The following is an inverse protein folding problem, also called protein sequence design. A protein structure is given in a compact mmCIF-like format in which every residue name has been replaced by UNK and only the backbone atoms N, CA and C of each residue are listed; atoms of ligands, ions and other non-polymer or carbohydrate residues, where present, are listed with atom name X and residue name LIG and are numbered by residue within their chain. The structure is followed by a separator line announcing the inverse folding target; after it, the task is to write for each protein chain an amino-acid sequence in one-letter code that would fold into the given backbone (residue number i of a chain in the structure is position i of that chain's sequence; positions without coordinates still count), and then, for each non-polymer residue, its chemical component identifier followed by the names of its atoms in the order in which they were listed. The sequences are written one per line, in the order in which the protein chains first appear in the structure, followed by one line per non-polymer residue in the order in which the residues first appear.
data_IF_378132825196
#
_entry.id   IF_378132825196
#
_cell.length_a   1.000
_cell.length_b   1.000
_cell.length_c   1.000
_cell.angle_alpha   90.00
_cell.angle_beta   90.00
_cell.angle_gamma   90.00
#
_symmetry.space_group_name_H-M   'P 1'
#
loop_
_entity.id
_entity.type
_entity.pdbx_description
1 polymer ?
#
# COMPACT_ATOMS: atom_id res chain seq x y z
N UNK A 1 0.84 32.82 40.30
CA UNK A 1 0.38 32.85 41.55
C UNK A 1 -1.36 32.59 41.25
N UNK A 2 -1.61 32.90 39.87
CA UNK A 2 -2.87 32.82 39.00
C UNK A 2 -3.31 31.72 38.55
N UNK A 3 -2.00 30.64 37.54
CA UNK A 3 -2.65 29.90 37.36
C UNK A 3 -3.01 28.35 38.05
N UNK A 4 -2.76 28.68 39.16
CA UNK A 4 -2.80 27.72 40.32
C UNK A 4 -4.27 28.00 40.76
N UNK A 5 -4.89 28.96 40.87
CA UNK A 5 -6.30 29.22 41.54
C UNK A 5 -7.33 28.88 40.70
N UNK A 6 -6.79 29.11 39.22
CA UNK A 6 -7.94 29.10 38.08
C UNK A 6 -8.24 27.74 37.49
N UNK A 7 -7.35 26.46 38.45
CA UNK A 7 -7.35 25.06 38.03
C UNK A 7 -8.07 24.40 39.56
N UNK A 8 -8.04 25.55 40.73
CA UNK A 8 -8.88 24.92 41.57
C UNK A 8 -10.44 25.27 41.80
N UNK A 9 -10.89 26.43 40.80
CA UNK A 9 -11.72 26.62 41.07
C UNK A 9 -13.00 25.90 39.82
N UNK A 10 -12.11 25.14 38.80
CA UNK A 10 -12.76 23.95 37.75
C UNK A 10 -12.99 22.58 38.28
N UNK A 11 -12.47 22.77 39.82
CA UNK A 11 -12.40 21.28 40.18
C UNK A 11 -13.84 20.95 40.93
N UNK A 12 -14.39 22.38 41.68
CA UNK A 12 -15.67 22.02 42.94
C UNK A 12 -16.86 22.09 42.32
N UNK A 13 -16.95 22.43 40.77
CA UNK A 13 -18.35 22.77 40.35
C UNK A 13 -18.86 21.75 39.07
N UNK A 14 -18.39 20.55 39.18
CA UNK A 14 -18.85 19.31 37.88
C UNK A 14 -19.79 18.65 39.23
N UNK A 15 -20.42 18.99 39.88
CA UNK A 15 -21.95 17.91 40.16
C UNK A 15 -22.87 18.82 40.54
N UNK A 16 -23.43 19.42 39.95
CA UNK A 16 -25.21 19.79 40.61
C UNK A 16 -25.68 20.84 39.98
N UNK A 17 -24.85 21.89 39.60
CA UNK A 17 -25.82 23.04 39.34
C UNK A 17 -25.13 24.03 37.97
N UNK A 18 -26.16 23.32 36.70
CA UNK A 18 -26.00 24.21 35.81
C UNK A 18 -26.64 24.95 35.51
N UNK A 19 -27.24 26.06 36.19
CA UNK A 19 -28.51 26.94 36.66
C UNK A 19 -28.25 27.67 37.47
N UNK A 20 -27.03 27.54 38.33
CA UNK A 20 -26.74 29.16 39.03
C UNK A 20 -25.65 29.92 38.02
N UNK A 21 -25.22 29.59 36.83
CA UNK A 21 -23.70 29.85 36.14
C UNK A 21 -24.58 30.83 35.32
N UNK A 22 -26.05 31.12 34.96
CA UNK A 22 -27.02 31.76 33.92
C UNK A 22 -27.12 32.84 34.47
N UNK A 23 -27.15 33.46 36.05
CA UNK A 23 -27.62 34.79 36.97
C UNK A 23 -26.30 34.81 37.89
N UNK A 24 -25.37 34.42 37.21
CA UNK A 24 -24.42 35.67 38.40
C UNK A 24 -23.45 36.69 37.47
N UNK A 25 -23.53 37.77 37.94
CA UNK A 25 -22.93 38.92 37.37
C UNK A 25 -21.44 39.21 37.86
N UNK A 26 -20.60 39.41 37.52
CA UNK A 26 -19.06 39.59 37.72
C UNK A 26 -18.91 40.67 36.89
N UNK A 27 -17.75 41.28 37.54
CA UNK A 27 -17.56 42.53 37.00
C UNK A 27 -15.66 42.20 36.36
N UNK A 28 -15.55 42.99 35.23
CA UNK A 28 -14.56 42.81 34.16
C UNK A 28 -13.34 42.94 35.38
N UNK A 29 -12.46 42.26 35.16
CA UNK A 29 -10.99 41.34 35.53
C UNK A 29 -10.20 43.25 35.34
N UNK A 30 -10.14 44.16 34.30
CA UNK A 30 -9.75 45.36 33.99
C UNK A 30 -10.74 46.32 34.27
N UNK A 31 -11.04 46.12 35.34
CA UNK A 31 -11.74 47.74 36.14
C UNK A 31 -10.43 48.15 37.33
N UNK A 32 -9.37 47.79 37.65
CA UNK A 32 -8.57 48.76 37.73
C UNK A 32 -8.00 50.05 36.49
N UNK A 33 -8.00 49.16 35.29
CA UNK A 33 -7.46 49.78 34.16
C UNK A 33 -9.20 50.70 33.60
N UNK A 34 -10.17 50.57 33.51
CA UNK A 34 -11.05 51.98 33.23
C UNK A 34 -12.17 50.77 32.87
N UNK A 35 -12.28 49.44 32.76
CA UNK A 35 -13.44 48.67 32.78
C UNK A 35 -14.81 48.12 33.80
N UNK A 36 -15.79 49.45 33.29
CA UNK A 36 -16.96 49.33 34.21
C UNK A 36 -17.93 48.21 33.82
N UNK A 37 -17.94 47.30 33.01
CA UNK A 37 -18.54 46.49 32.59
C UNK A 37 -18.85 45.10 33.68
N UNK A 38 -20.22 44.77 33.72
CA UNK A 38 -20.76 43.98 34.65
C UNK A 38 -21.47 42.53 33.21
N UNK A 39 -20.95 41.99 33.76
CA UNK A 39 -21.02 40.71 32.54
C UNK A 39 -21.22 39.20 33.82
N UNK A 40 -22.37 38.47 32.55
CA UNK A 40 -22.95 37.18 32.96
C UNK A 40 -21.66 36.23 33.13
N UNK A 41 -21.30 35.56 33.90
CA UNK A 41 -19.74 34.27 34.18
C UNK A 41 -19.65 34.03 32.77
N UNK A 42 -21.11 33.24 32.36
CA UNK A 42 -21.00 32.45 30.96
C UNK A 42 -20.65 33.78 29.55
N UNK A 43 -20.42 34.65 29.44
CA UNK A 43 -19.93 35.50 28.31
C UNK A 43 -18.78 36.34 28.71
N UNK A 44 -18.53 35.98 29.92
CA UNK A 44 -16.97 36.85 31.03
C UNK A 44 -15.66 36.26 30.14
N UNK A 45 -15.48 35.32 29.07
CA UNK A 45 -14.39 35.07 28.38
C UNK A 45 -14.53 35.82 27.02
N UNK A 46 -15.98 35.26 26.27
CA UNK A 46 -16.18 36.52 25.40
C UNK A 46 -16.05 37.98 25.34
N UNK A 47 -16.25 38.78 26.60
CA UNK A 47 -15.98 40.30 27.11
C UNK A 47 -14.38 40.14 27.50
N UNK A 48 -13.90 39.20 27.55
CA UNK A 48 -12.48 39.43 28.29
C UNK A 48 -11.60 39.47 26.96
N UNK A 49 -11.92 38.66 26.07
CA UNK A 49 -10.79 38.82 24.85
C UNK A 49 -11.19 40.11 23.83
N UNK A 50 -12.17 40.67 23.74
CA UNK A 50 -12.84 41.92 23.12
C UNK A 50 -12.74 43.14 23.76
N UNK A 51 -12.44 43.06 25.72
CA UNK A 51 -12.51 43.92 26.15
C UNK A 51 -10.99 45.30 25.95
N UNK A 52 -11.62 46.37 25.64
CA UNK A 52 -10.98 47.39 25.40
C UNK A 52 -9.83 48.30 26.19
N UNK A 53 -10.37 47.53 27.60
CA UNK A 53 -9.38 47.56 28.44
C UNK A 53 -8.13 46.94 29.11
N UNK A 54 -8.28 45.73 28.40
CA UNK A 54 -7.39 44.31 28.20
C UNK A 54 -5.67 45.10 28.11
N UNK A 55 -4.93 44.88 28.20
CA UNK A 55 -3.36 45.07 28.07
C UNK A 55 -3.05 44.37 27.35
N UNK A 56 -2.41 45.22 26.28
CA UNK A 56 -1.75 45.22 25.08
C UNK A 56 -0.58 45.83 24.61
N UNK A 57 0.64 44.96 23.77
CA UNK A 57 1.88 45.57 23.88
C UNK A 57 1.41 46.42 22.72
N UNK A 58 2.35 47.39 22.42
CA UNK A 58 2.76 47.93 21.06
C UNK A 58 3.40 47.20 20.68
N UNK A 59 2.92 47.45 19.05
CA UNK A 59 3.31 46.41 18.08
C UNK A 59 4.81 47.22 16.91
N UNK A 60 5.25 48.28 17.46
CA UNK A 60 6.46 48.81 16.75
C UNK A 60 7.70 47.85 17.87
N UNK A 61 8.74 47.71 16.74
CA UNK A 61 9.85 46.95 17.40
C UNK A 61 10.90 48.34 18.49
N UNK A 62 10.66 47.87 19.03
CA UNK A 62 12.40 48.68 20.22
C UNK A 62 10.84 49.28 21.13
N UNK A 63 9.61 49.30 20.86
CA UNK A 63 8.48 49.61 21.81
C UNK A 63 8.09 48.38 23.22
N UNK A 64 8.51 48.94 24.40
CA UNK A 64 8.46 48.08 25.75
C UNK A 64 7.02 48.24 26.35
N UNK A 65 6.03 49.31 26.00
CA UNK A 65 4.73 49.64 26.22
C UNK A 65 3.97 49.49 26.33
N UNK A 66 3.08 49.18 27.62
CA UNK A 66 2.02 48.28 27.15
C UNK A 66 0.92 49.29 27.80
N UNK A 67 -0.28 49.43 26.84
CA UNK A 67 -1.66 50.32 26.88
C UNK A 67 -2.92 49.21 26.89
N UNK A 68 -4.00 49.78 27.24
CA UNK A 68 -5.09 48.96 26.99
C UNK A 68 -5.75 49.01 25.45
N UNK A 69 -6.18 48.24 25.07
CA UNK A 69 -6.41 48.25 24.10
C UNK A 69 -6.54 49.05 22.72
N UNK A 70 -7.82 49.54 23.55
CA UNK A 70 -8.44 50.97 22.78
C UNK A 70 -7.30 51.86 22.83
N UNK A 71 -6.41 52.02 23.47
CA UNK A 71 -5.32 53.23 22.97
C UNK A 71 -4.10 52.74 22.17
N UNK A 72 -3.60 51.15 22.00
CA UNK A 72 -2.64 50.85 21.28
C UNK A 72 -2.54 51.22 19.69
N UNK A 73 -3.58 52.05 18.98
CA UNK A 73 -3.37 52.39 17.80
C UNK A 73 -3.13 53.91 17.51
N UNK A 74 -4.07 54.65 19.07
CA UNK A 74 -3.66 56.03 18.79
C UNK A 74 -1.79 56.17 19.22
N UNK A 75 -1.65 55.65 19.75
CA UNK A 75 -0.15 55.75 20.32
C UNK A 75 0.68 55.05 19.07
N UNK A 76 -0.05 54.24 18.36
CA UNK A 76 1.02 53.54 17.32
C UNK A 76 1.23 54.87 16.38
N UNK A 77 -0.01 55.43 16.06
CA UNK A 77 0.12 56.82 15.23
C UNK A 77 0.99 57.79 15.67
N UNK A 78 0.56 58.21 16.51
CA UNK A 78 0.98 59.22 17.28
C UNK A 78 1.89 59.86 18.07
N UNK A 79 2.45 58.98 19.31
CA UNK A 79 2.81 58.83 20.22
C UNK A 79 3.86 58.25 20.50
N UNK A 80 4.32 57.16 19.97
CA UNK A 80 4.64 55.91 19.66
C UNK A 80 6.91 56.60 19.07
N UNK A 81 7.48 56.62 19.90
CA UNK A 81 8.60 56.85 19.91
C UNK A 81 9.38 55.78 18.78
N UNK A 82 9.21 54.87 19.13
CA UNK A 82 9.65 53.59 18.28
C UNK A 82 9.14 53.27 16.88
N UNK A 83 7.89 54.08 16.62
CA UNK A 83 7.23 54.49 14.91
C UNK A 83 8.42 54.66 14.28
N UNK A 84 8.07 54.05 12.98
CA UNK A 84 8.96 53.98 11.62
C UNK A 84 8.99 55.56 10.97
N UNK A 85 9.30 56.00 10.65
CA UNK A 85 9.26 57.26 10.27
C UNK A 85 9.93 57.72 8.55
N UNK A 86 10.75 56.79 8.61
CA UNK A 86 11.74 57.33 7.06
C UNK A 86 12.56 55.43 7.13
N UNK A 87 13.25 56.20 5.88
CA UNK A 87 14.53 55.57 6.42
C UNK A 87 15.81 56.47 6.20
N UNK A 88 17.48 56.43 6.61
CA UNK A 88 18.05 57.12 6.92
C UNK A 88 19.01 57.33 5.10
N UNK A 89 19.01 58.58 5.16
CA UNK A 89 19.56 58.99 3.36
C UNK A 89 21.21 59.21 3.18
N UNK A 90 21.58 59.74 4.72
CA UNK A 90 23.02 59.77 4.96
C UNK A 90 23.40 58.77 5.03
N UNK A 91 23.80 57.15 4.92
CA UNK A 91 24.56 56.24 4.41
C UNK A 91 24.00 54.81 4.45
N UNK A 92 23.63 55.06 6.38
CA UNK A 92 22.94 53.46 6.10
C UNK A 92 21.70 52.92 5.98
N UNK A 93 21.01 53.40 4.95
CA UNK A 93 19.73 52.96 4.80
C UNK A 93 18.80 52.39 5.69
N UNK A 94 19.08 52.64 6.93
CA UNK A 94 18.09 51.99 7.65
C UNK A 94 17.28 52.20 8.20
N UNK A 95 15.52 51.83 8.75
CA UNK A 95 14.73 52.37 9.16
C UNK A 95 14.92 53.23 10.59
N UNK A 96 14.52 54.83 10.18
CA UNK A 96 14.66 55.59 11.86
C UNK A 96 13.00 55.11 12.31
N UNK A 97 13.42 55.32 13.52
CA UNK A 97 12.70 56.10 14.50
C UNK A 97 11.93 57.49 14.74
N UNK A 98 10.87 57.40 15.18
CA UNK A 98 10.39 58.53 15.43
C UNK A 98 11.41 59.44 16.85
N UNK A 99 11.69 58.82 17.75
CA UNK A 99 12.61 58.84 18.40
C UNK A 99 14.19 60.21 17.67
N UNK A 100 14.87 59.11 16.86
CA UNK A 100 16.11 59.46 15.66
C UNK A 100 15.89 60.85 15.25
N UNK A 101 14.35 60.37 14.40
CA UNK A 101 14.15 61.73 13.67
C UNK A 101 13.79 63.03 14.57
N UNK A 102 13.17 63.17 15.75
CA UNK A 102 12.80 64.06 16.86
C UNK A 102 14.20 64.68 17.45
N UNK A 103 15.25 63.52 17.53
CA UNK A 103 16.60 64.03 18.28
C UNK A 103 17.53 64.63 17.23
N UNK A 104 17.22 63.84 16.16
CA UNK A 104 18.58 64.08 14.86
C UNK A 104 19.89 63.94 15.12
N UNK A 105 19.46 63.13 15.77
CA UNK A 105 21.38 61.85 16.44
C UNK A 105 21.18 60.92 15.77
N UNK A 106 20.91 60.49 14.87
CA UNK A 106 20.80 59.28 14.16
C UNK A 106 22.75 59.03 14.15
N UNK A 107 23.05 57.97 14.56
CA UNK A 107 24.63 57.77 14.39
C UNK A 107 24.38 56.42 12.96
N UNK A 108 24.22 55.77 11.80
CA UNK A 108 24.93 55.47 10.65
C UNK A 108 25.92 54.01 11.44
N UNK A 109 27.05 54.21 11.96
CA UNK A 109 27.99 53.54 12.30
C UNK A 109 27.26 52.32 13.68
N UNK A 110 26.67 53.13 14.47
CA UNK A 110 26.02 52.32 15.51
C UNK A 110 24.99 52.06 15.29
N UNK A 111 23.75 52.04 14.66
CA UNK A 111 22.99 51.40 13.59
C UNK A 111 23.26 50.41 13.34
N UNK A 112 24.28 50.15 12.40
CA UNK A 112 24.61 49.57 11.40
C UNK A 112 25.76 48.24 12.46
N UNK A 113 26.37 48.68 13.14
CA UNK A 113 26.54 47.64 14.14
C UNK A 113 25.77 46.64 14.69
N UNK A 114 24.77 47.45 15.29
CA UNK A 114 23.51 46.92 16.45
C UNK A 114 22.86 45.82 15.32
N UNK A 115 22.61 46.54 13.39
CA UNK A 115 21.93 45.68 12.94
C UNK A 115 22.70 44.32 12.15
N UNK A 116 24.63 44.40 12.03
CA UNK A 116 25.12 43.42 11.77
C UNK A 116 25.24 42.13 12.93
N UNK A 117 24.97 43.27 14.70
CA UNK A 117 25.54 41.85 15.78
C UNK A 117 23.77 40.85 15.59
N UNK A 118 22.78 41.47 15.31
CA UNK A 118 21.62 40.91 15.24
C UNK A 118 21.28 40.15 14.24
N UNK A 119 22.18 40.04 12.83
CA UNK A 119 22.60 39.64 11.67
C UNK A 119 23.41 38.28 11.72
N UNK A 120 24.17 38.37 12.87
CA UNK A 120 25.02 37.61 13.24
C UNK A 120 24.43 36.63 14.52
N UNK A 121 23.74 36.48 15.09
CA UNK A 121 22.90 36.18 15.90
C UNK A 121 22.10 34.88 15.37
N UNK A 122 21.22 35.59 14.23
CA UNK A 122 20.21 35.26 13.56
C UNK A 122 21.33 33.85 12.76
N UNK A 123 22.39 34.53 12.30
CA UNK A 123 23.19 33.50 11.86
C UNK A 123 23.76 31.86 12.49
N UNK A 124 24.39 32.12 13.34
CA UNK A 124 24.32 31.37 14.77
C UNK A 124 23.18 30.50 14.98
N UNK A 125 21.65 31.29 15.20
CA UNK A 125 20.73 30.23 15.71
C UNK A 125 20.44 29.54 14.84
N UNK A 126 20.10 30.11 13.30
CA UNK A 126 20.15 29.08 12.04
C UNK A 126 21.07 27.89 11.85
N UNK A 127 22.26 28.15 12.22
CA UNK A 127 23.19 26.69 12.10
C UNK A 127 23.31 26.48 13.40
N UNK A 128 22.76 26.37 14.55
CA UNK A 128 22.19 25.72 15.64
C UNK A 128 21.10 24.64 15.16
N UNK A 129 20.00 25.70 14.41
CA UNK A 129 18.96 24.36 13.97
C UNK A 129 19.11 22.97 12.74
N UNK A 130 20.29 23.45 12.15
CA UNK A 130 20.64 23.23 10.89
C UNK A 130 21.39 22.15 11.51
N UNK A 131 22.13 22.10 12.56
CA UNK A 131 22.90 20.75 12.79
C UNK A 131 21.90 20.12 14.11
N UNK A 132 21.16 20.58 14.91
CA UNK A 132 19.77 19.64 15.26
C UNK A 132 19.11 18.58 14.06
N UNK A 133 19.04 19.85 12.95
CA UNK A 133 18.45 18.84 11.40
C UNK A 133 19.00 18.14 11.62
N UNK A 134 20.21 17.54 11.08
CA UNK A 134 21.48 17.33 10.64
C UNK A 134 21.55 15.78 11.83
N UNK A 135 21.35 16.16 12.98
CA UNK A 135 21.58 14.53 13.92
C UNK A 135 20.21 14.09 13.82
N UNK A 136 19.11 14.59 13.72
CA UNK A 136 17.40 14.12 13.52
C UNK A 136 17.78 13.48 12.25
N UNK A 137 18.00 13.81 11.35
CA UNK A 137 17.94 13.16 10.16
C UNK A 137 19.51 11.76 10.37
N UNK A 138 19.96 11.82 10.82
CA UNK A 138 21.35 10.73 10.68
C UNK A 138 20.71 9.51 12.06
N UNK A 139 20.07 10.32 12.88
CA UNK A 139 19.76 8.99 14.08
C UNK A 139 18.03 8.80 13.36
N UNK A 140 17.59 8.93 12.00
CA UNK A 140 16.09 8.53 11.29
C UNK A 140 17.33 7.50 10.26
N UNK A 141 17.89 7.63 9.33
CA UNK A 141 18.50 7.00 8.62
C UNK A 141 19.28 5.54 8.87
N UNK A 142 20.14 5.77 10.35
CA UNK A 142 20.18 4.77 11.12
C UNK A 142 19.14 3.83 11.58
N UNK A 143 18.06 4.41 11.86
CA UNK A 143 16.95 3.44 12.39
C UNK A 143 16.35 2.62 11.52
N UNK A 144 16.13 3.38 10.21
CA UNK A 144 15.97 2.94 8.91
C UNK A 144 16.83 1.54 8.11
N UNK A 145 18.27 1.88 8.29
CA UNK A 145 18.86 1.24 7.93
C UNK A 145 19.20 -0.06 8.66
N UNK A 146 18.74 -0.21 9.92
CA UNK A 146 18.84 -1.32 10.77
C UNK A 146 17.42 -1.61 10.78
N UNK A 147 16.01 -1.22 10.56
CA UNK A 147 15.13 -1.88 9.69
C UNK A 147 15.23 -2.50 8.95
N UNK A 148 16.03 -2.19 7.72
CA UNK A 148 15.95 -2.69 6.29
C UNK A 148 17.00 -4.08 6.92
N UNK A 149 17.76 -3.57 7.39
CA UNK A 149 18.51 -5.22 7.44
C UNK A 149 18.07 -5.85 8.08
N UNK A 150 16.86 -5.89 9.05
CA UNK A 150 15.66 -7.04 9.84
C UNK A 150 15.12 -7.35 8.86
N UNK A 151 14.69 -6.39 8.37
CA UNK A 151 13.36 -7.22 7.04
C UNK A 151 14.52 -8.02 5.99
N UNK A 152 15.72 -7.72 5.64
CA UNK A 152 16.41 -8.26 4.47
C UNK A 152 16.62 -10.05 4.90
N UNK A 153 17.54 -9.67 6.68
CA UNK A 153 17.21 -11.10 6.91
C UNK A 153 16.16 -12.22 7.18
N UNK A 154 14.84 -11.12 8.15
CA UNK A 154 13.73 -11.88 7.66
C UNK A 154 13.38 -12.97 6.24
N UNK A 155 13.41 -11.61 4.97
CA UNK A 155 13.18 -12.77 3.75
C UNK A 155 14.50 -13.60 3.80
N UNK A 156 15.64 -13.21 3.96
CA UNK A 156 16.55 -14.59 3.56
C UNK A 156 16.16 -16.01 4.68
N UNK A 157 15.66 -15.66 5.56
CA UNK A 157 15.40 -16.84 6.79
C UNK A 157 14.69 -17.15 6.23
N UNK A 158 12.99 -16.73 5.66
CA UNK A 158 11.79 -17.24 4.66
C UNK A 158 12.60 -17.86 3.72
N UNK A 159 12.94 -17.77 2.82
CA UNK A 159 13.62 -18.30 1.69
C UNK A 159 14.22 -19.34 1.91
N UNK A 160 15.08 -19.65 3.10
CA UNK A 160 15.91 -20.39 3.23
C UNK A 160 14.54 -21.98 3.75
N UNK A 161 13.59 -21.22 4.80
CA UNK A 161 12.64 -22.07 5.31
C UNK A 161 11.79 -22.95 4.17
N UNK A 162 11.45 -22.12 2.72
CA UNK A 162 10.65 -22.13 1.62
C UNK A 162 11.73 -23.55 1.21
N UNK A 163 12.96 -23.34 0.89
CA UNK A 163 13.95 -23.85 0.35
C UNK A 163 14.10 -25.73 0.64
N UNK A 164 14.07 -25.89 2.51
CA UNK A 164 14.22 -26.69 3.42
C UNK A 164 12.96 -27.48 2.97
N UNK A 165 11.62 -27.30 3.24
CA UNK A 165 10.36 -27.05 2.47
C UNK A 165 10.43 -28.28 1.39
N UNK A 166 10.68 -27.53 0.48
CA UNK A 166 10.65 -27.70 -1.03
C UNK A 166 11.91 -28.92 -1.20
N UNK A 167 13.23 -29.24 -0.28
CA UNK A 167 13.67 -30.47 -0.44
C UNK A 167 12.96 -31.73 0.44
N UNK A 168 12.19 -31.51 1.15
CA UNK A 168 11.55 -32.52 1.78
C UNK A 168 10.29 -32.98 1.22
N UNK A 169 9.69 -31.89 0.31
CA UNK A 169 8.70 -32.48 -0.63
C UNK A 169 9.39 -33.16 -1.72
N UNK A 170 10.18 -32.64 -2.43
CA UNK A 170 10.91 -33.48 -3.13
C UNK A 170 11.35 -34.70 -2.84
N UNK A 171 11.93 -35.07 -2.03
CA UNK A 171 12.20 -36.26 -1.63
C UNK A 171 11.22 -37.24 -1.19
N UNK A 172 9.89 -36.56 -0.85
CA UNK A 172 8.50 -37.49 -0.34
C UNK A 172 8.17 -37.74 -1.77
N UNK A 173 8.27 -36.64 -2.91
CA UNK A 173 7.69 -37.44 -4.43
C UNK A 173 8.43 -38.39 -4.72
N UNK A 174 9.55 -38.44 -4.63
CA UNK A 174 10.77 -39.23 -4.97
C UNK A 174 10.51 -40.44 -4.24
N UNK A 175 10.65 -40.84 -3.08
CA UNK A 175 10.02 -42.02 -2.63
C UNK A 175 8.66 -42.43 -2.98
N UNK A 176 7.51 -41.66 -3.03
CA UNK A 176 6.52 -42.16 -3.87
C UNK A 176 6.44 -42.71 -5.55
N UNK A 177 7.14 -41.93 -6.31
CA UNK A 177 7.40 -42.41 -7.45
C UNK A 177 8.36 -43.45 -7.32
N UNK A 178 9.30 -43.81 -6.72
CA UNK A 178 10.49 -45.07 -6.39
C UNK A 178 9.31 -46.54 -5.90
N UNK A 179 8.06 -45.60 -4.97
CA UNK A 179 6.60 -47.21 -5.10
C UNK A 179 6.12 -47.10 -5.72
N UNK A 180 5.74 -46.21 -6.42
CA UNK A 180 4.94 -46.61 -7.38
C UNK A 180 5.80 -47.36 -8.82
N UNK A 181 7.05 -46.83 -8.66
CA UNK A 181 7.55 -47.75 -9.69
C UNK A 181 8.21 -49.27 -9.54
N UNK A 182 8.25 -49.64 -8.21
CA UNK A 182 8.15 -50.96 -7.70
C UNK A 182 6.96 -51.41 -7.81
N UNK A 183 5.55 -51.14 -8.23
CA UNK A 183 4.52 -51.62 -8.20
C UNK A 183 4.38 -51.57 -10.25
N UNK A 184 5.38 -51.18 -10.77
CA UNK A 184 5.40 -50.86 -12.24
C UNK A 184 6.00 -52.51 -12.41
N UNK A 185 4.74 -53.22 -13.06
CA UNK A 185 4.82 -54.62 -13.48
C UNK A 185 5.69 -54.50 -14.94
N UNK A 186 7.34 -55.68 -14.60
CA UNK A 186 8.30 -55.27 -15.99
C UNK A 186 7.65 -56.42 -16.77
N UNK A 187 6.89 -55.76 -17.72
CA UNK A 187 6.54 -56.47 -18.87
C UNK A 187 5.61 -55.29 -19.83
N UNK A 188 5.97 -55.08 -21.53
CA UNK A 188 5.52 -54.52 -21.96
C UNK A 188 4.28 -54.40 -21.74
N UNK A 189 2.95 -53.45 -22.02
CA UNK A 189 1.83 -53.09 -22.13
C UNK A 189 1.77 -53.51 -23.70
N UNK A 190 1.19 -54.34 -24.12
CA UNK A 190 0.39 -54.83 -25.12
C UNK A 190 -0.69 -54.21 -25.71
N UNK A 191 -0.21 -52.89 -26.40
CA UNK A 191 -0.77 -51.91 -27.19
C UNK A 191 -1.26 -52.74 -28.28
N UNK A 192 -2.78 -52.63 -28.74
CA UNK A 192 -2.86 -53.58 -30.04
C UNK A 192 -3.59 -52.16 -30.85
N UNK A 193 -3.22 -52.29 -32.20
CA UNK A 193 -3.16 -51.56 -33.11
C UNK A 193 -4.67 -51.54 -34.01
N UNK A 194 -5.53 -51.01 -33.48
CA UNK A 194 -7.09 -51.01 -34.21
C UNK A 194 -7.43 -50.30 -35.18
N UNK A 195 -7.89 -50.44 -35.93
CA UNK A 195 -8.57 -49.92 -37.47
C UNK A 195 -9.99 -49.78 -37.39
N UNK A 196 -10.38 -48.57 -37.15
CA UNK A 196 -12.20 -48.36 -37.31
C UNK A 196 -12.60 -47.82 -38.42
N UNK A 197 -13.98 -47.86 -38.50
CA UNK A 197 -14.59 -47.21 -39.58
C UNK A 197 -15.82 -46.10 -38.82
N UNK A 198 -15.75 -45.18 -39.39
CA UNK A 198 -16.66 -44.29 -38.01
C UNK A 198 -17.19 -43.31 -39.53
N UNK A 199 -18.70 -43.14 -39.62
CA UNK A 199 -19.91 -42.85 -40.40
C UNK A 199 -19.98 -41.23 -39.56
N UNK A 200 -20.28 -40.45 -40.28
CA UNK A 200 -20.66 -39.07 -39.97
C UNK A 200 -22.82 -39.08 -40.20
N UNK A 201 -22.74 -38.75 -38.85
CA UNK A 201 -24.14 -38.81 -38.87
C UNK A 201 -24.62 -37.58 -38.03
N UNK A 202 -25.76 -36.63 -38.94
CA UNK A 202 -26.04 -35.09 -38.98
C UNK A 202 -24.98 -34.19 -39.07
N UNK A 203 -23.55 -34.23 -39.42
CA UNK A 203 -22.64 -33.52 -39.26
C UNK A 203 -21.37 -33.74 -38.14
N UNK A 204 -21.72 -34.66 -37.10
CA UNK A 204 -20.75 -34.89 -35.82
C UNK A 204 -20.44 -36.13 -36.04
N UNK A 205 -19.61 -36.04 -35.31
CA UNK A 205 -18.89 -38.09 -34.82
C UNK A 205 -19.46 -38.49 -33.47
N UNK A 206 -19.71 -37.36 -32.69
CA UNK A 206 -20.04 -37.86 -31.43
C UNK A 206 -19.16 -38.34 -30.39
N UNK A 207 -17.32 -37.32 -30.54
CA UNK A 207 -16.78 -38.10 -29.84
C UNK A 207 -15.41 -36.61 -29.23
N UNK A 208 -15.18 -36.60 -28.38
CA UNK A 208 -14.14 -35.53 -27.41
C UNK A 208 -12.28 -36.12 -28.13
N UNK A 209 -11.75 -35.59 -28.56
CA UNK A 209 -10.31 -35.62 -28.74
C UNK A 209 -9.80 -34.76 -27.69
N UNK A 210 -8.42 -34.99 -27.11
CA UNK A 210 -7.51 -33.86 -26.03
C UNK A 210 -5.76 -34.35 -26.62
N UNK A 211 -5.38 -33.83 -26.23
CA UNK A 211 -3.72 -33.39 -26.21
C UNK A 211 -3.42 -32.80 -27.58
N UNK A 212 -2.64 -33.56 -28.07
CA UNK A 212 -1.86 -32.91 -29.46
C UNK A 212 -0.61 -32.15 -28.71
N UNK A 213 0.65 -32.04 -29.63
CA UNK A 213 1.96 -31.03 -29.28
C UNK A 213 1.80 -29.35 -29.06
N UNK A 214 1.96 -29.49 -28.21
CA UNK A 214 2.16 -27.72 -27.98
C UNK A 214 2.70 -27.17 -29.19
N UNK A 215 2.36 -25.87 -29.46
CA UNK A 215 2.42 -24.80 -30.85
C UNK A 215 3.95 -24.57 -30.47
N UNK A 216 4.52 -24.51 -29.43
CA UNK A 216 6.00 -23.93 -29.19
C UNK A 216 6.99 -24.70 -29.12
N UNK A 217 7.74 -24.87 -30.04
CA UNK A 217 9.19 -25.38 -30.34
C UNK A 217 10.43 -25.63 -29.00
N UNK A 218 9.97 -25.76 -27.98
CA UNK A 218 10.87 -25.59 -27.16
C UNK A 218 10.24 -26.76 -26.07
N UNK A 219 11.20 -27.69 -25.72
CA UNK A 219 11.64 -28.66 -24.43
C UNK A 219 10.88 -29.75 -24.54
N UNK A 220 12.06 -31.00 -24.40
CA UNK A 220 12.18 -32.13 -23.72
C UNK A 220 11.70 -32.11 -22.16
N UNK A 221 9.78 -32.44 -21.84
CA UNK A 221 9.44 -32.71 -20.98
C UNK A 221 8.62 -34.52 -21.35
N UNK A 222 8.52 -35.08 -20.73
CA UNK A 222 7.60 -36.33 -20.74
C UNK A 222 6.28 -36.13 -21.07
N UNK A 223 5.59 -35.07 -22.05
CA UNK A 223 4.35 -34.47 -21.83
C UNK A 223 3.16 -35.08 -23.11
N UNK A 224 2.87 -36.27 -22.77
CA UNK A 224 1.92 -36.85 -23.76
C UNK A 224 1.83 -36.33 -25.32
N UNK A 225 2.90 -36.91 -26.17
CA UNK A 225 2.81 -36.69 -27.70
C UNK A 225 2.10 -37.83 -28.12
N UNK A 226 0.48 -36.81 -28.62
CA UNK A 226 -0.35 -37.81 -29.07
C UNK A 226 -2.22 -37.36 -29.00
N UNK A 227 -2.85 -37.79 -29.71
CA UNK A 227 -3.96 -37.18 -29.57
C UNK A 227 -5.16 -38.75 -29.17
N UNK A 228 -5.92 -38.10 -28.01
CA UNK A 228 -6.39 -39.00 -27.49
C UNK A 228 -8.45 -38.88 -27.58
N UNK A 229 -9.30 -40.10 -27.42
CA UNK A 229 -10.48 -39.99 -27.11
C UNK A 229 -10.54 -39.60 -25.55
N UNK A 230 -10.96 -38.40 -25.21
CA UNK A 230 -11.78 -38.35 -23.80
C UNK A 230 -12.85 -38.53 -23.58
N UNK A 231 -13.77 -38.41 -24.67
CA UNK A 231 -15.56 -38.69 -24.31
C UNK A 231 -15.79 -39.09 -25.38
N UNK A 232 -17.05 -40.17 -25.25
CA UNK A 232 -17.41 -40.17 -26.36
C UNK A 232 -19.13 -39.90 -26.04
N UNK A 233 -20.37 -40.12 -26.89
CA UNK A 233 -21.27 -39.83 -26.83
C UNK A 233 -22.45 -40.79 -26.83
N UNK A 234 -22.92 -41.33 -26.19
CA UNK A 234 -23.49 -42.61 -25.37
C UNK A 234 -24.40 -43.26 -27.27
N UNK A 235 -25.16 -42.21 -27.83
CA UNK A 235 -25.69 -42.45 -29.29
C UNK A 235 -25.12 -41.88 -30.53
N UNK A 236 -24.05 -41.66 -30.43
CA UNK A 236 -23.34 -41.10 -31.34
C UNK A 236 -22.36 -41.98 -32.53
N UNK A 237 -22.27 -42.07 -33.71
CA UNK A 237 -21.31 -42.99 -34.34
C UNK A 237 -20.48 -43.72 -33.83
N UNK A 238 -19.60 -42.93 -33.10
CA UNK A 238 -18.16 -43.39 -32.67
C UNK A 238 -18.84 -44.17 -31.65
N UNK A 239 -19.80 -44.25 -31.01
CA UNK A 239 -20.29 -45.05 -29.81
C UNK A 239 -20.96 -46.53 -30.13
N UNK A 240 -20.64 -46.89 -31.39
CA UNK A 240 -21.92 -47.71 -32.60
C UNK A 240 -20.48 -49.39 -32.02
N UNK A 241 -20.87 -50.63 -32.16
CA UNK A 241 -19.92 -51.39 -31.85
C UNK A 241 -19.06 -51.56 -32.82
N UNK A 242 -17.75 -51.68 -32.42
CA UNK A 242 -16.71 -51.87 -32.84
C UNK A 242 -16.23 -50.39 -33.46
N UNK A 243 -16.43 -49.19 -32.70
CA UNK A 243 -16.14 -48.18 -32.60
C UNK A 243 -15.15 -47.66 -31.29
N UNK A 244 -15.37 -46.59 -31.54
CA UNK A 244 -13.56 -45.65 -30.57
C UNK A 244 -14.25 -46.06 -28.87
N UNK A 245 -13.13 -45.97 -28.08
CA UNK A 245 -13.28 -46.38 -27.00
C UNK A 245 -12.39 -44.78 -26.11
N UNK A 246 -13.03 -44.62 -25.05
CA UNK A 246 -12.45 -43.67 -24.28
C UNK A 246 -10.60 -43.96 -23.93
N UNK A 247 -9.84 -43.65 -24.38
CA UNK A 247 -8.10 -43.55 -23.81
C UNK A 247 -7.64 -44.25 -25.04
N UNK A 248 -8.42 -44.18 -26.08
CA UNK A 248 -8.22 -44.92 -27.33
C UNK A 248 -7.12 -43.44 -27.88
N UNK A 249 -5.81 -43.91 -27.99
CA UNK A 249 -4.98 -42.62 -28.59
C UNK A 249 -5.08 -43.23 -30.53
N UNK A 250 -5.41 -41.72 -31.26
CA UNK A 250 -5.38 -41.47 -32.59
C UNK A 250 -4.13 -41.47 -33.12
N UNK A 251 -3.74 -42.71 -34.24
CA UNK A 251 -2.78 -42.78 -34.63
C UNK A 251 -2.93 -41.93 -36.18
N UNK A 252 -3.84 -42.40 -36.92
CA UNK A 252 -4.10 -42.01 -37.89
C UNK A 252 -5.61 -42.01 -38.56
N UNK A 253 -6.11 -41.14 -39.66
CA UNK A 253 -7.17 -41.01 -39.83
C UNK A 253 -7.21 -40.64 -41.73
N UNK A 254 -8.21 -41.77 -42.26
CA UNK A 254 -7.73 -41.50 -43.49
C UNK A 254 -6.34 -41.70 -44.08
N UNK A 255 -5.26 -42.33 -43.85
CA UNK A 255 -4.22 -42.16 -44.42
C UNK A 255 -2.90 -41.17 -43.85
N UNK A 256 -3.59 -40.38 -43.12
CA UNK A 256 -3.40 -38.72 -42.95
C UNK A 256 -2.83 -39.29 -41.53
N UNK A 257 -1.47 -39.30 -41.07
CA UNK A 257 -0.58 -39.63 -39.62
C UNK A 257 -1.13 -38.34 -38.99
N UNK A 258 -1.41 -38.80 -37.42
CA UNK A 258 -1.89 -37.96 -36.13
C UNK A 258 -0.97 -38.45 -35.13
N UNK A 259 0.27 -39.22 -35.12
CA UNK A 259 0.79 -39.39 -33.88
C UNK A 259 1.27 -38.41 -33.81
N UNK A 260 2.16 -37.53 -34.16
CA UNK A 260 2.30 -36.38 -33.85
C UNK A 260 1.88 -35.17 -34.25
N UNK A 261 0.75 -34.68 -35.00
CA UNK A 261 -0.33 -33.85 -34.88
C UNK A 261 -0.78 -33.10 -33.75
N UNK A 262 -0.87 -31.65 -33.93
CA UNK A 262 -1.30 -30.99 -32.55
C UNK A 262 -2.80 -30.74 -32.76
N UNK A 263 -3.47 -30.45 -31.78
CA UNK A 263 -4.76 -30.73 -31.58
C UNK A 263 -5.64 -30.04 -32.54
N UNK A 264 -5.49 -28.93 -33.30
CA UNK A 264 -6.00 -28.02 -34.30
C UNK A 264 -5.87 -29.18 -35.59
N UNK A 265 -4.39 -29.26 -36.14
CA UNK A 265 -4.56 -30.47 -37.29
C UNK A 265 -5.19 -32.16 -37.15
N UNK A 266 -5.22 -32.35 -36.23
CA UNK A 266 -6.13 -33.45 -35.67
C UNK A 266 -7.70 -33.25 -35.76
N UNK A 267 -8.33 -31.85 -35.32
CA UNK A 267 -9.78 -31.48 -35.28
C UNK A 267 -9.81 -31.38 -37.02
N UNK A 268 -8.96 -30.30 -37.83
CA UNK A 268 -9.06 -30.57 -39.33
C UNK A 268 -9.07 -32.02 -39.98
N UNK A 269 -8.21 -33.18 -39.97
CA UNK A 269 -8.28 -33.88 -40.32
C UNK A 269 -9.58 -34.93 -40.48
N UNK A 270 -10.45 -34.69 -39.03
CA UNK A 270 -11.50 -35.03 -38.69
C UNK A 270 -12.73 -34.56 -39.50
N UNK A 271 -12.29 -33.26 -39.67
CA UNK A 271 -13.02 -32.22 -40.17
C UNK A 271 -13.28 -32.47 -41.73
N UNK A 272 -11.98 -32.55 -42.28
CA UNK A 272 -11.82 -32.64 -43.87
C UNK A 272 -11.49 -33.84 -44.70
N UNK A 273 -11.96 -35.03 -43.24
CA UNK A 273 -12.04 -36.24 -43.79
C UNK A 273 -13.46 -36.85 -44.44
N UNK A 274 -13.28 -37.42 -45.77
CA UNK A 274 -14.10 -37.83 -46.73
C UNK A 274 -14.84 -39.15 -45.90
N UNK A 275 -16.55 -39.36 -46.08
CA UNK A 275 -17.04 -40.69 -45.27
C UNK A 275 -17.29 -41.90 -46.34
N UNK A 276 -16.65 -42.79 -46.15
CA UNK A 276 -16.24 -43.63 -44.29
C UNK A 276 -14.97 -43.09 -43.98
N UNK A 277 -14.67 -42.88 -42.77
CA UNK A 277 -13.90 -42.24 -42.11
C UNK A 277 -12.96 -43.65 -41.24
N UNK A 278 -11.72 -44.13 -41.80
CA UNK A 278 -11.14 -44.77 -41.57
C UNK A 278 -9.98 -44.30 -40.47
N UNK A 279 -9.98 -44.82 -39.00
CA UNK A 279 -9.51 -44.58 -37.64
C UNK A 279 -8.17 -45.20 -37.50
N UNK A 280 -7.26 -45.43 -37.59
CA UNK A 280 -6.41 -46.39 -36.88
C UNK A 280 -6.19 -45.71 -35.23
N UNK A 281 -6.15 -46.59 -34.41
CA UNK A 281 -5.98 -46.26 -32.63
C UNK A 281 -5.30 -47.40 -32.25
N UNK A 282 -4.60 -46.48 -31.27
CA UNK A 282 -3.97 -47.48 -30.24
C UNK A 282 -4.69 -47.74 -29.02
N UNK A 283 -5.16 -49.29 -28.77
CA UNK A 283 -6.21 -49.49 -27.17
C UNK A 283 -5.22 -50.38 -26.33
N UNK A 284 -5.39 -49.61 -25.23
CA UNK A 284 -4.85 -50.31 -24.12
C UNK A 284 -5.62 -51.34 -23.42
N UNK A 285 -5.03 -52.70 -23.80
CA UNK A 285 -6.19 -53.94 -22.89
C UNK A 285 -6.25 -53.81 -21.39
N UNK A 286 -7.47 -53.36 -20.49
CA UNK A 286 -6.95 -53.64 -19.11
C UNK A 286 -6.71 -54.52 -18.86
N UNK A 287 -6.01 -55.23 -18.12
CA UNK A 287 -6.17 -56.75 -17.66
C UNK A 287 -7.22 -56.04 -16.20
N UNK A 288 -7.93 -57.04 -16.48
CA UNK A 288 -8.80 -56.69 -14.98
C UNK A 288 -8.89 -57.97 -14.52
N UNK A 289 -8.04 -57.16 -13.02
CA UNK A 289 -7.81 -57.78 -11.81
C UNK A 289 -8.66 -57.39 -10.55
N UNK A 290 -9.71 -58.09 -10.50
CA UNK A 290 -11.14 -58.06 -9.52
C UNK A 290 -10.34 -57.66 -8.47
N UNK A 291 -10.44 -56.94 -7.85
CA UNK A 291 -9.69 -56.84 -6.51
C UNK A 291 -10.59 -56.14 -5.44
N UNK A 292 -11.03 -57.57 -4.70
CA UNK A 292 -11.91 -58.02 -3.43
C UNK A 292 -11.13 -57.14 -2.24
N UNK A 293 -11.93 -56.28 -1.38
CA UNK A 293 -11.08 -55.38 -0.05
C UNK A 293 -11.77 -55.96 0.87
N UNK A 294 -10.31 -56.47 1.17
CA UNK A 294 -10.32 -57.34 3.04
C UNK A 294 -9.63 -56.35 3.43
N UNK A 295 -11.07 -56.15 4.75
CA UNK A 295 -10.72 -55.33 5.96
C UNK A 295 -9.04 -55.32 6.79
N UNK A 296 -8.43 -54.52 7.25
CA UNK A 296 -8.84 -53.99 8.60
C UNK A 296 -8.21 -53.18 9.46
N UNK A 297 -8.90 -52.50 10.40
CA UNK A 297 -8.19 -51.34 11.32
C UNK A 297 -7.24 -52.16 12.27
N UNK A 298 -6.67 -51.17 12.80
CA UNK A 298 -6.07 -50.95 13.98
C UNK A 298 -4.95 -50.26 14.44
#
# INVERSE_FOLDING_TARGET
AWRTQLCALRMRLFKGRTWFSSLVDIKCANRERGCEKVVKLQHLAEHAEMCDYSPAKCRHKGCAEVLNLRDVDAHMRESCEARPVGICEQGCGLVLTHRERKAGSHCCLQALKAHNGVLQAKLAGLEKELKKEALRAGKREKSLLSQLSAVQLELQMTALRYQKKFTEYSARLDSLGRSLAAFSPSKGEETKTLNLILHRDSGSLGFNIIGGRPCMDNQDGPTSEGIFVSKIADSGPAAKEGGLQIHDQIIEVNGKDLSKATHDQAVEAFKTAKDPIVVQVLRRTPRTKIFSPSHECL
#
